data_IF_946700731769
#
_entry.id   IF_946700731769
#
_cell.length_a   1.000
_cell.length_b   1.000
_cell.length_c   1.000
_cell.angle_alpha   90.00
_cell.angle_beta   90.00
_cell.angle_gamma   90.00
#
_symmetry.space_group_name_H-M   'P 1'
#
loop_
_entity.id
_entity.type
_entity.pdbx_description
1 polymer ?
#
# COMPACT_ATOMS: atom_id res chain seq x y z
N UNK A 1 55.13 -7.82 23.68
CA UNK A 1 54.74 -6.55 23.05
C UNK A 1 53.33 -6.15 21.85
N UNK A 2 53.99 -6.47 20.88
CA UNK A 2 53.09 -6.31 19.48
C UNK A 2 52.14 -7.20 19.91
N UNK A 3 51.59 -8.34 20.46
CA UNK A 3 50.85 -9.38 20.50
C UNK A 3 49.54 -8.30 21.58
N UNK A 4 50.30 -7.89 22.43
CA UNK A 4 49.71 -7.09 23.40
C UNK A 4 48.63 -6.16 22.81
N UNK A 5 49.40 -4.95 21.88
CA UNK A 5 48.92 -4.53 21.76
C UNK A 5 47.79 -4.57 20.25
N UNK A 6 48.07 -5.45 19.80
CA UNK A 6 46.94 -6.29 18.80
C UNK A 6 45.91 -6.95 19.51
N UNK A 7 46.11 -7.17 20.46
CA UNK A 7 44.79 -7.97 21.83
C UNK A 7 44.16 -6.55 21.93
N UNK A 8 44.64 -5.29 22.71
CA UNK A 8 43.99 -4.05 22.81
C UNK A 8 43.36 -3.70 21.70
N UNK A 9 43.59 -3.93 20.73
CA UNK A 9 43.05 -2.97 19.13
C UNK A 9 41.93 -3.94 18.99
N UNK A 10 41.75 -4.95 19.29
CA UNK A 10 40.72 -6.63 18.95
C UNK A 10 39.41 -5.81 19.55
N UNK A 11 39.68 -5.84 20.57
CA UNK A 11 38.99 -5.29 21.88
C UNK A 11 37.84 -4.19 22.02
N UNK A 12 39.39 -3.30 21.65
CA UNK A 12 38.66 -2.09 21.11
C UNK A 12 37.54 -1.66 19.82
N UNK A 13 37.96 -2.84 18.74
CA UNK A 13 37.37 -3.15 17.74
C UNK A 13 35.93 -3.83 17.70
N UNK A 14 36.16 -4.78 18.68
CA UNK A 14 34.66 -5.30 18.92
C UNK A 14 33.82 -4.34 19.95
N UNK A 15 34.41 -4.07 20.80
CA UNK A 15 33.25 -2.87 21.74
C UNK A 15 32.48 -2.34 20.91
N UNK A 16 33.59 -1.46 19.98
CA UNK A 16 32.51 -0.41 18.81
C UNK A 16 31.83 -1.15 17.73
N UNK A 17 32.02 -2.27 17.68
CA UNK A 17 30.81 -2.82 16.62
C UNK A 17 30.18 -3.34 17.53
N UNK A 18 29.75 -3.80 19.06
CA UNK A 18 28.60 -4.07 19.59
C UNK A 18 27.97 -3.07 20.06
N UNK A 19 28.58 -1.80 20.26
CA UNK A 19 27.62 -0.62 20.41
C UNK A 19 26.94 -0.50 19.63
N UNK A 20 27.59 -0.16 17.51
CA UNK A 20 26.75 0.18 16.87
C UNK A 20 25.96 -0.80 16.96
N UNK A 21 26.02 -2.07 17.16
CA UNK A 21 24.73 -3.31 16.48
C UNK A 21 23.52 -2.54 17.35
N UNK A 22 23.94 -2.61 19.06
CA UNK A 22 23.00 -1.97 20.14
C UNK A 22 21.64 -0.48 19.47
N UNK A 23 23.05 0.11 18.99
CA UNK A 23 22.35 1.28 18.81
C UNK A 23 21.48 0.98 17.25
N UNK A 24 21.83 0.35 16.37
CA UNK A 24 21.14 -0.14 15.00
C UNK A 24 19.53 -1.26 15.58
N UNK A 25 19.98 -1.82 16.49
CA UNK A 25 18.63 -2.50 16.86
C UNK A 25 17.85 -2.10 17.69
N UNK A 26 18.26 -0.75 18.52
CA UNK A 26 17.26 -0.21 19.35
C UNK A 26 16.62 0.77 18.26
N UNK A 27 16.66 0.62 16.95
CA UNK A 27 15.81 1.45 15.96
C UNK A 27 14.77 0.10 15.59
N UNK A 28 15.23 -1.30 15.41
CA UNK A 28 14.37 -1.91 15.38
C UNK A 28 12.93 -2.08 16.31
N UNK A 29 13.21 -2.18 17.65
CA UNK A 29 12.72 -2.54 18.59
C UNK A 29 11.71 -1.26 19.24
N UNK A 30 11.90 -0.31 18.59
CA UNK A 30 11.06 0.93 18.42
C UNK A 30 10.26 1.54 17.28
N UNK A 31 9.79 0.49 17.31
CA UNK A 31 8.69 0.81 16.12
C UNK A 31 7.46 1.97 16.34
N UNK A 32 8.24 3.33 16.10
CA UNK A 32 7.08 4.35 17.36
C UNK A 32 5.94 3.67 16.87
N UNK A 33 4.70 3.41 17.43
CA UNK A 33 3.62 3.60 16.97
C UNK A 33 3.63 4.92 17.32
N UNK A 34 3.41 6.10 15.85
CA UNK A 34 2.71 6.79 15.81
C UNK A 34 1.26 6.73 15.84
N UNK A 35 1.28 6.65 16.59
CA UNK A 35 -0.25 6.69 17.44
C UNK A 35 -0.88 8.37 17.68
N UNK A 36 -0.27 9.31 16.73
CA UNK A 36 -0.98 10.04 16.32
C UNK A 36 -2.59 9.76 15.65
N UNK A 37 -3.48 9.98 16.14
CA UNK A 37 -4.88 9.51 15.60
C UNK A 37 -4.74 11.04 14.50
N UNK A 38 -4.19 10.25 13.27
CA UNK A 38 -4.57 11.32 11.75
C UNK A 38 -5.62 11.59 12.23
N UNK A 39 -5.96 12.86 11.85
CA UNK A 39 -7.44 12.59 11.74
C UNK A 39 -7.98 11.73 10.89
N UNK A 40 -9.21 11.43 10.73
CA UNK A 40 -9.81 10.35 9.75
C UNK A 40 -10.35 11.53 8.90
N UNK A 41 -8.96 11.39 7.89
CA UNK A 41 -9.08 12.37 6.14
C UNK A 41 -9.66 11.32 5.68
N UNK A 42 -10.67 11.57 4.97
CA UNK A 42 -11.30 10.49 3.77
C UNK A 42 -10.24 10.28 2.77
N UNK A 43 -10.33 9.48 2.15
CA UNK A 43 -9.49 8.90 1.37
C UNK A 43 -10.56 8.16 -0.19
N UNK A 44 -9.80 8.73 -1.20
CA UNK A 44 -10.81 7.85 -2.59
C UNK A 44 -9.74 7.23 -2.81
N UNK A 45 -10.11 6.05 -3.45
CA UNK A 45 -9.56 4.85 -3.74
C UNK A 45 -9.88 4.97 -5.29
N UNK A 46 -9.17 5.32 -6.33
CA UNK A 46 -9.19 5.85 -7.61
C UNK A 46 -8.52 4.24 -8.35
N UNK A 47 -9.60 3.56 -9.25
CA UNK A 47 -9.20 1.94 -9.74
C UNK A 47 -9.33 2.25 -11.20
N UNK A 48 -8.58 2.36 -12.47
CA UNK A 48 -8.92 2.50 -13.94
C UNK A 48 -8.90 1.26 -14.50
N UNK A 49 -9.62 0.92 -15.41
CA UNK A 49 -10.18 -0.65 -15.67
C UNK A 49 -10.30 -0.41 -17.25
N UNK A 50 -9.30 -1.49 -17.73
CA UNK A 50 -9.62 -1.52 -18.93
C UNK A 50 -10.11 -3.03 -19.59
N UNK A 51 -10.73 -3.88 -20.01
CA UNK A 51 -10.89 -5.52 -19.84
C UNK A 51 -10.03 -6.07 -18.77
N UNK A 52 -10.92 -5.81 -17.77
CA UNK A 52 -9.58 -5.94 -16.49
C UNK A 52 -11.08 -7.35 -15.36
N UNK A 53 -11.82 -7.69 -16.21
CA UNK A 53 -13.03 -8.38 -15.44
C UNK A 53 -12.48 -9.22 -14.19
N UNK A 54 -11.56 -10.28 -14.69
CA UNK A 54 -11.36 -11.13 -13.87
C UNK A 54 -9.97 -10.91 -12.78
N UNK A 55 -9.74 -9.74 -13.12
CA UNK A 55 -8.98 -8.97 -11.67
C UNK A 55 -9.47 -8.23 -10.82
N UNK A 56 -10.78 -7.26 -11.69
CA UNK A 56 -11.37 -7.09 -10.83
C UNK A 56 -12.23 -8.17 -9.80
N UNK A 57 -12.76 -8.93 -10.02
CA UNK A 57 -13.06 -9.91 -9.55
C UNK A 57 -12.44 -11.10 -8.33
N UNK A 58 -11.34 -11.11 -8.60
CA UNK A 58 -10.07 -11.26 -7.67
C UNK A 58 -9.70 -10.21 -6.57
N UNK A 59 -9.13 -9.11 -6.65
CA UNK A 59 -8.41 -8.23 -6.00
C UNK A 59 -9.44 -7.08 -5.30
N UNK A 60 -10.93 -6.61 -6.29
CA UNK A 60 -11.70 -5.84 -5.64
C UNK A 60 -12.05 -6.37 -4.23
N UNK A 61 -12.41 -7.20 -3.56
CA UNK A 61 -13.01 -7.92 -2.38
C UNK A 61 -11.98 -7.52 -1.41
N UNK A 62 -10.07 -7.59 -1.87
CA UNK A 62 -9.15 -7.06 -0.76
C UNK A 62 -9.03 -5.70 -0.67
N UNK A 63 -9.63 -4.83 -1.46
CA UNK A 63 -9.82 -3.65 -0.94
C UNK A 63 -10.98 -2.95 -0.57
N UNK A 64 -12.16 -3.51 -1.01
CA UNK A 64 -13.12 -3.40 0.11
C UNK A 64 -12.99 -3.84 2.04
N UNK A 65 -12.64 -4.67 1.57
CA UNK A 65 -12.25 -5.12 3.03
C UNK A 65 -11.11 -4.22 3.63
N UNK A 66 -10.51 -3.17 3.39
CA UNK A 66 -9.44 -2.44 4.22
C UNK A 66 -10.07 -2.12 5.20
N UNK A 67 -8.69 -1.77 6.35
CA UNK A 67 -9.08 -1.01 7.83
C UNK A 67 -9.61 0.25 8.26
N UNK A 68 -9.36 0.28 7.24
CA UNK A 68 -9.10 2.27 7.10
C UNK A 68 -10.84 3.14 7.17
N UNK A 69 -11.30 3.43 7.88
CA UNK A 69 -12.78 3.84 8.34
C UNK A 69 -13.11 4.57 7.60
N UNK A 70 -12.60 5.37 6.85
CA UNK A 70 -13.26 6.47 6.12
C UNK A 70 -12.92 6.56 5.00
N UNK A 71 -12.98 5.94 3.34
CA UNK A 71 -12.06 5.38 2.51
C UNK A 71 -13.39 5.27 1.25
N UNK A 72 -13.42 6.04 -0.21
CA UNK A 72 -14.40 5.54 -1.19
C UNK A 72 -13.67 4.80 -1.88
N UNK A 73 -14.41 4.17 -2.97
CA UNK A 73 -13.81 3.50 -4.23
C UNK A 73 -14.43 4.00 -5.59
N UNK A 74 -13.76 4.79 -6.00
CA UNK A 74 -13.80 4.97 -7.46
C UNK A 74 -13.32 4.40 -8.78
N UNK A 75 -14.47 3.74 -9.09
CA UNK A 75 -13.96 2.59 -10.29
C UNK A 75 -14.26 3.61 -11.86
N UNK A 76 -13.15 3.37 -12.55
CA UNK A 76 -13.12 4.13 -13.69
C UNK A 76 -13.36 2.84 -14.94
N UNK A 77 -14.63 3.11 -15.84
CA UNK A 77 -14.62 1.86 -16.93
C UNK A 77 -13.65 2.74 -17.81
N UNK A 78 -13.00 2.33 -18.58
CA UNK A 78 -12.27 3.05 -19.76
C UNK A 78 -12.89 1.92 -21.16
N UNK A 79 -13.81 2.10 -21.65
CA UNK A 79 -14.63 1.72 -22.62
C UNK A 79 -14.57 0.31 -23.09
N UNK A 80 -14.36 -0.28 -21.74
CA UNK A 80 -14.19 -1.91 -21.44
C UNK A 80 -15.13 -2.32 -22.80
N UNK A 81 -14.87 -3.93 -23.42
CA UNK A 81 -15.69 -4.08 -24.55
C UNK A 81 -16.10 -6.07 -24.02
N UNK A 82 -15.29 -6.41 -22.49
CA UNK A 82 -15.80 -7.35 -21.82
C UNK A 82 -16.27 -7.36 -20.82
N UNK A 83 -16.76 -8.19 -20.07
CA UNK A 83 -17.62 -8.14 -18.76
C UNK A 83 -17.13 -7.50 -17.39
N UNK A 84 -16.14 -6.31 -17.97
CA UNK A 84 -15.91 -5.52 -16.87
C UNK A 84 -16.77 -4.50 -16.35
N UNK A 85 -17.74 -3.96 -16.94
CA UNK A 85 -18.86 -2.75 -16.99
C UNK A 85 -19.85 -3.79 -15.89
N UNK A 86 -20.60 -5.11 -16.23
CA UNK A 86 -21.07 -5.98 -15.48
C UNK A 86 -20.60 -6.35 -13.87
N UNK A 87 -19.49 -6.38 -13.95
CA UNK A 87 -18.34 -6.74 -12.42
C UNK A 87 -18.72 -5.52 -11.93
N UNK A 88 -18.21 -4.27 -12.40
CA UNK A 88 -18.23 -3.34 -11.41
C UNK A 88 -19.82 -2.96 -11.09
N UNK A 89 -20.59 -3.32 -11.88
CA UNK A 89 -22.15 -2.67 -11.40
C UNK A 89 -22.37 -3.84 -10.14
N UNK A 90 -22.13 -4.80 -10.12
CA UNK A 90 -22.42 -6.09 -9.28
C UNK A 90 -21.79 -5.73 -7.60
N UNK A 91 -20.31 -5.04 -8.21
CA UNK A 91 -19.67 -4.80 -6.57
C UNK A 91 -20.37 -3.64 -6.02
N UNK A 92 -20.67 -2.20 -7.04
CA UNK A 92 -21.39 -1.20 -6.84
C UNK A 92 -22.66 -1.51 -5.96
N UNK A 93 -23.46 -2.65 -6.80
CA UNK A 93 -24.75 -2.99 -5.61
C UNK A 93 -24.71 -3.07 -4.11
N UNK A 94 -23.46 -4.15 -4.02
CA UNK A 94 -23.10 -4.83 -3.14
C UNK A 94 -22.40 -4.03 -2.21
N UNK A 95 -21.78 -2.93 -2.37
CA UNK A 95 -21.03 -1.86 -1.77
C UNK A 95 -21.29 -0.55 -1.89
N UNK A 96 -22.07 0.51 -0.69
CA UNK A 96 -22.29 1.70 -0.98
C UNK A 96 -21.12 2.76 -1.34
N UNK A 97 -19.87 2.05 -0.76
CA UNK A 97 -18.60 2.82 -0.73
C UNK A 97 -18.21 2.85 -2.52
N UNK A 98 -18.53 2.31 -2.98
CA UNK A 98 -17.97 2.04 -4.77
C UNK A 98 -19.07 2.85 -5.62
N UNK A 99 -18.21 3.94 -6.45
CA UNK A 99 -19.01 4.84 -7.10
C UNK A 99 -18.04 4.26 -8.57
N UNK A 100 -19.49 3.99 -9.93
CA UNK A 100 -18.43 4.09 -11.08
C UNK A 100 -18.84 4.99 -11.89
N UNK A 101 -17.60 5.42 -13.19
CA UNK A 101 -17.69 6.31 -13.91
C UNK A 101 -17.12 5.52 -15.64
N UNK A 102 -17.86 5.84 -16.32
CA UNK A 102 -17.59 5.27 -17.66
C UNK A 102 -17.44 5.86 -18.37
N UNK A 103 -16.12 5.81 -18.84
CA UNK A 103 -15.42 6.65 -20.04
C UNK A 103 -15.89 6.42 -21.40
N UNK A 104 -16.50 6.94 -22.10
CA UNK A 104 -17.20 6.70 -23.44
C UNK A 104 -15.68 7.20 -24.50
N UNK A 105 -15.52 6.17 -25.51
CA UNK A 105 -14.13 6.36 -26.38
C UNK A 105 -14.88 7.81 -27.00
N UNK A 106 -14.07 8.53 -26.82
CA UNK A 106 -14.34 10.20 -27.62
C UNK A 106 -13.12 9.69 -28.35
N UNK A 107 -13.80 9.24 -30.01
CA UNK A 107 -12.50 9.22 -30.69
C UNK A 107 -12.97 10.56 -31.76
N UNK A 108 -12.01 11.31 -31.07
CA UNK A 108 -11.57 12.44 -31.45
C UNK A 108 -10.52 13.30 -30.66
N UNK A 109 -9.08 12.94 -30.90
CA UNK A 109 -7.49 13.08 -30.76
C UNK A 109 -7.22 13.30 -32.12
N UNK A 110 -7.77 14.67 -32.79
CA UNK A 110 -7.02 14.69 -34.56
C UNK A 110 -5.86 15.98 -33.95
#
# INVERSE_FOLDING_TARGET
>A
MILTVLFYCFVAFTAIQIIYYLIFSSFLIDPKKSSKELPEIGVSVIICAKNEAENLKNFLPTIINQTYPDFEIILINDASSDETSEVMETFAKNCSKIKIITVKNIETFC
#
